data_IF_139175221254
#
_entry.id   IF_139175221254
#
_cell.length_a   1.000
_cell.length_b   1.000
_cell.length_c   1.000
_cell.angle_alpha   90.00
_cell.angle_beta   90.00
_cell.angle_gamma   90.00
#
_symmetry.space_group_name_H-M   'P 1'
#
loop_
_entity.id
_entity.type
_entity.pdbx_description
1 polymer ?
#
# COMPACT_ATOMS: atom_id res chain seq x y z
N UNK A 1 -9.26 -8.06 -2.64
CA UNK A 1 -9.16 -6.76 -3.36
C UNK A 1 -10.52 -6.95 -4.70
N UNK A 2 -10.80 -7.74 -5.58
CA UNK A 2 -11.52 -7.29 -7.18
C UNK A 2 -12.98 -7.62 -6.16
N UNK A 3 -13.86 -6.27 -6.95
CA UNK A 3 -15.10 -6.29 -6.67
C UNK A 3 -15.35 -5.48 -5.39
N UNK A 4 -14.25 -5.32 -4.57
CA UNK A 4 -14.86 -4.63 -2.91
C UNK A 4 -14.24 -2.84 -3.25
N UNK A 5 -13.84 -2.51 -4.21
CA UNK A 5 -13.23 -0.71 -4.22
C UNK A 5 -14.43 -0.06 -3.98
N UNK A 6 -15.71 -0.03 -4.12
CA UNK A 6 -16.71 0.86 -4.01
C UNK A 6 -17.04 0.93 -2.40
N UNK A 7 -17.05 -0.30 -1.87
CA UNK A 7 -17.11 -0.39 -0.72
C UNK A 7 -15.78 0.17 0.64
N UNK A 8 -14.81 -0.20 -0.17
CA UNK A 8 -13.68 0.97 0.22
C UNK A 8 -13.68 1.91 0.51
N UNK A 9 -14.36 2.49 -0.76
CA UNK A 9 -14.17 3.88 -0.74
C UNK A 9 -15.46 4.57 -0.13
N UNK A 10 -16.86 4.10 0.07
CA UNK A 10 -17.78 4.65 0.61
C UNK A 10 -17.50 4.02 2.76
N UNK A 11 -16.20 3.21 2.80
CA UNK A 11 -16.19 3.18 3.90
C UNK A 11 -15.51 4.16 4.63
N UNK A 12 -14.04 4.56 3.57
CA UNK A 12 -13.21 5.56 4.04
C UNK A 12 -14.35 7.25 4.00
N UNK A 13 -14.94 7.46 3.04
CA UNK A 13 -15.43 8.15 3.14
C UNK A 13 -16.74 9.09 4.65
N UNK A 14 -17.60 7.73 4.64
CA UNK A 14 -17.97 8.14 5.99
C UNK A 14 -17.58 8.15 7.20
N UNK A 15 -16.31 6.76 7.26
CA UNK A 15 -14.94 7.48 8.62
C UNK A 15 -14.45 8.03 8.38
N UNK A 16 -14.29 9.10 7.30
CA UNK A 16 -13.09 10.10 7.37
C UNK A 16 -11.81 9.93 7.42
N UNK A 17 -11.55 8.84 6.26
CA UNK A 17 -10.15 7.90 6.99
C UNK A 17 -9.56 8.62 5.25
N UNK A 18 -8.68 9.64 5.56
CA UNK A 18 -7.29 10.01 4.26
C UNK A 18 -6.82 8.68 3.80
N UNK A 19 -5.86 8.63 4.69
CA UNK A 19 -5.35 6.88 3.96
C UNK A 19 -5.31 6.00 4.43
N UNK A 20 -5.66 4.78 3.39
CA UNK A 20 -5.85 3.30 4.40
C UNK A 20 -4.89 2.60 3.11
N UNK A 21 -4.08 2.23 4.41
CA UNK A 21 -3.25 1.01 4.01
C UNK A 21 -3.96 -0.77 3.75
N UNK A 22 -3.98 -1.67 2.87
CA UNK A 22 -4.48 -2.64 2.53
C UNK A 22 -3.61 -3.84 2.31
N UNK A 23 -3.69 -4.93 2.79
CA UNK A 23 -3.24 -6.19 2.95
C UNK A 23 -3.42 -7.22 1.81
N UNK A 24 -3.20 -8.15 1.28
CA UNK A 24 -3.86 -9.33 0.84
C UNK A 24 -4.42 -9.15 -0.51
N UNK A 25 -3.97 -8.09 -0.89
CA UNK A 25 -4.97 -7.31 -2.46
C UNK A 25 -4.95 -8.64 -2.87
N UNK A 26 -4.31 -9.14 -3.18
CA UNK A 26 -4.39 -10.59 -3.92
C UNK A 26 -4.68 -10.07 -5.94
N UNK A 27 -3.77 -9.10 -5.79
CA UNK A 27 -3.85 -8.32 -7.41
C UNK A 27 -2.36 -8.76 -8.17
N UNK A 28 -2.12 -8.42 -9.69
CA UNK A 28 -1.35 -8.73 -10.40
C UNK A 28 -0.79 -8.04 -10.96
N UNK A 29 0.55 -7.46 -10.26
CA UNK A 29 1.39 -6.46 -10.41
C UNK A 29 1.09 -5.15 -9.89
N UNK A 30 1.71 -3.98 -10.43
CA UNK A 30 2.71 -2.88 -9.61
C UNK A 30 2.14 -1.65 -10.52
N UNK A 31 0.30 -1.35 -9.98
CA UNK A 31 -0.42 -0.35 -10.86
C UNK A 31 -1.21 0.63 -9.98
N UNK A 32 -1.80 1.60 -9.93
CA UNK A 32 -2.90 2.43 -9.71
C UNK A 32 -4.09 2.69 -9.77
N UNK A 33 -5.18 2.49 -9.38
CA UNK A 33 -6.61 2.86 -9.66
C UNK A 33 -7.70 3.56 -9.24
N UNK A 34 -8.44 4.07 -9.65
CA UNK A 34 -9.24 4.57 -9.34
C UNK A 34 -10.29 3.90 -8.36
N UNK A 35 -11.20 4.05 -7.32
CA UNK A 35 -11.85 2.83 -6.50
C UNK A 35 -13.62 3.25 -6.13
N UNK A 36 -13.50 4.71 -6.58
CA UNK A 36 -14.75 5.56 -6.52
C UNK A 36 -15.18 6.51 -5.27
N UNK A 37 -15.89 7.07 -5.63
CA UNK A 37 -16.02 8.51 -4.51
C UNK A 37 -14.66 9.41 -4.59
N UNK A 38 -13.77 8.99 -5.82
CA UNK A 38 -12.85 9.94 -6.28
C UNK A 38 -11.41 9.46 -5.33
N UNK A 39 -11.55 8.10 -4.28
CA UNK A 39 -10.49 7.54 -3.95
C UNK A 39 -9.92 7.04 -4.89
N UNK A 40 -8.23 6.86 -4.75
CA UNK A 40 -7.25 6.47 -5.21
C UNK A 40 -6.50 5.14 -4.78
N UNK A 41 -6.21 3.82 -5.32
CA UNK A 41 -5.53 2.97 -4.87
C UNK A 41 -4.30 2.96 -5.82
N UNK A 42 -3.08 2.85 -4.37
CA UNK A 42 -1.62 2.25 -5.21
C UNK A 42 -1.50 1.23 -4.78
N UNK A 43 -0.83 0.08 -5.64
CA UNK A 43 -0.46 -1.24 -5.24
C UNK A 43 0.72 -1.87 -5.51
N UNK A 44 0.89 -2.96 -4.72
CA UNK A 44 1.97 -3.53 -5.25
C UNK A 44 1.63 -4.96 -5.14
N UNK A 45 1.70 -6.08 -6.33
CA UNK A 45 1.49 -7.31 -6.05
C UNK A 45 2.06 -8.23 -7.12
N UNK A 46 1.95 -9.86 -6.52
CA UNK A 46 2.97 -10.52 -7.05
C UNK A 46 2.37 -10.64 -8.39
N UNK A 47 3.07 -11.32 -9.49
CA UNK A 47 3.24 -11.57 -11.04
C UNK A 47 3.03 -12.87 -11.07
N UNK A 48 2.79 -13.64 -9.79
CA UNK A 48 2.30 -15.30 -9.90
C UNK A 48 0.66 -15.55 -9.74
N UNK A 49 0.66 -16.78 -8.75
CA UNK A 49 -0.44 -16.77 -8.47
C UNK A 49 -1.53 -15.92 -7.68
N UNK A 50 -1.51 -14.45 -7.66
CA UNK A 50 -2.53 -13.49 -6.69
C UNK A 50 -1.92 -13.73 -5.31
N UNK A 51 -0.84 -14.46 -4.68
CA UNK A 51 -0.90 -14.45 -3.43
C UNK A 51 -0.29 -13.06 -2.73
N UNK A 52 -0.50 -12.70 -1.33
CA UNK A 52 0.18 -11.79 -0.64
C UNK A 52 -0.13 -10.11 -1.52
N UNK A 53 0.25 -9.01 -1.81
CA UNK A 53 -0.09 -8.12 -1.99
C UNK A 53 -0.16 -6.94 -1.12
N UNK A 54 0.25 -5.36 -1.37
CA UNK A 54 0.05 -4.32 -0.49
C UNK A 54 -0.69 -3.24 -1.79
N UNK A 55 -1.27 -2.47 -0.86
CA UNK A 55 -1.63 -1.15 -1.19
C UNK A 55 -1.91 -0.10 -0.32
N UNK A 56 -2.45 1.21 -0.74
CA UNK A 56 -2.32 2.18 0.05
C UNK A 56 -3.42 3.00 -1.14
N UNK A 57 -4.32 3.21 -0.29
CA UNK A 57 -5.77 3.97 -0.85
C UNK A 57 -5.39 5.62 -0.11
N UNK A 58 -6.09 6.50 -1.27
CA UNK A 58 -5.71 7.84 -0.51
C UNK A 58 -7.17 8.51 -1.22
N UNK A 59 -7.28 8.90 -0.13
CA UNK A 59 -8.71 9.83 -0.44
C UNK A 59 -8.77 10.96 -1.80
N UNK A 60 -9.75 11.51 -2.21
CA UNK A 60 -10.22 12.29 -3.22
C UNK A 60 -9.13 13.75 -2.88
N UNK A 61 -9.10 13.92 -1.32
CA UNK A 61 -8.55 15.21 -0.77
C UNK A 61 -6.68 14.58 -1.10
N UNK A 62 -6.10 13.66 -0.72
CA UNK A 62 -4.88 13.66 -1.31
C UNK A 62 -4.44 12.89 -1.73
N UNK A 63 -4.74 12.37 -2.63
CA UNK A 63 -3.97 11.80 -4.02
C UNK A 63 -3.89 12.87 -5.02
N UNK A 64 -3.85 14.33 -4.71
CA UNK A 64 -2.88 15.16 -5.36
C UNK A 64 -1.92 15.40 -5.01
N UNK A 65 -1.32 15.15 -3.93
CA UNK A 65 -0.30 15.53 -2.79
C UNK A 65 1.10 14.48 -3.03
N UNK A 66 0.55 13.20 -4.24
CA UNK A 66 1.66 12.48 -3.90
C UNK A 66 2.49 12.67 -5.04
N UNK A 67 3.77 13.08 -4.28
CA UNK A 67 5.08 13.32 -4.63
C UNK A 67 5.57 12.27 -5.22
N UNK A 68 5.89 10.64 -4.53
CA UNK A 68 6.83 9.60 -5.02
C UNK A 68 5.93 8.41 -4.38
N UNK A 69 6.04 7.06 -5.21
CA UNK A 69 5.45 5.99 -5.36
C UNK A 69 6.48 5.22 -5.00
N UNK A 70 6.92 4.29 -4.17
CA UNK A 70 7.86 2.92 -4.12
C UNK A 70 6.98 1.75 -3.87
N UNK A 71 7.33 1.41 -4.80
CA UNK A 71 7.05 -0.21 -4.72
C UNK A 71 7.93 -1.24 -4.54
N UNK A 72 8.48 -1.87 -3.85
CA UNK A 72 9.68 -2.83 -3.54
C UNK A 72 9.58 -4.15 -4.26
N UNK A 73 8.94 -4.35 -3.87
CA UNK A 73 7.65 -6.01 -4.26
C UNK A 73 6.07 -5.84 -3.63
N UNK A 74 5.98 -7.43 -3.22
CA UNK A 74 4.13 -7.39 -2.98
C UNK A 74 4.01 -7.41 -1.63
N UNK A 75 5.06 -7.13 -0.72
CA UNK A 75 4.96 -7.07 0.79
C UNK A 75 5.20 -5.61 1.53
N UNK A 76 6.36 -5.21 0.65
CA UNK A 76 6.69 -3.33 0.86
C UNK A 76 6.27 -2.74 -0.17
N UNK A 77 5.50 -1.40 0.05
CA UNK A 77 5.31 -0.38 -0.69
C UNK A 77 5.34 1.14 0.04
N UNK A 78 5.42 2.18 -0.73
CA UNK A 78 5.62 3.43 0.56
C UNK A 78 4.68 4.41 -0.64
N UNK A 79 4.54 5.00 0.09
CA UNK A 79 4.30 6.86 -0.66
C UNK A 79 4.64 8.04 -0.27
N UNK A 80 4.95 8.97 -0.81
CA UNK A 80 5.63 10.17 -0.62
C UNK A 80 4.26 11.33 -0.98
N UNK A 81 4.03 11.84 0.17
CA UNK A 81 3.15 12.85 0.43
C UNK A 81 3.18 14.26 0.65
N UNK A 82 3.45 15.47 -0.36
CA UNK A 82 3.50 16.97 -0.32
C UNK A 82 2.29 17.66 -0.06
N UNK A 83 2.63 17.69 1.60
CA UNK A 83 1.30 18.86 2.34
C UNK A 83 2.42 19.99 2.50
N UNK A 84 1.42 20.35 4.47
CA UNK A 84 2.72 21.49 4.62
C UNK A 84 3.91 20.97 5.25
N UNK A 85 3.83 20.08 5.40
CA UNK A 85 5.12 19.03 5.97
C UNK A 85 5.51 17.63 4.36
N UNK A 86 6.75 17.11 4.53
CA UNK A 86 6.51 15.66 3.91
C UNK A 86 6.02 14.85 4.85
N UNK A 87 5.29 13.93 4.69
CA UNK A 87 4.70 12.70 5.11
C UNK A 87 5.29 11.62 4.05
N UNK A 88 5.78 10.13 4.63
CA UNK A 88 6.23 9.37 3.94
C UNK A 88 5.26 7.85 4.85
N UNK A 89 4.54 7.82 3.41
CA UNK A 89 3.48 6.21 4.18
C UNK A 89 3.84 5.06 3.78
N UNK A 90 4.33 3.92 4.68
CA UNK A 90 5.05 2.54 4.23
C UNK A 90 3.75 1.85 4.93
N UNK A 91 3.57 0.79 3.86
CA UNK A 91 2.85 -0.45 3.72
C UNK A 91 3.56 -1.91 3.63
N UNK A 92 3.48 -2.27 4.43
CA UNK A 92 4.64 -4.00 4.74
C UNK A 92 2.96 -4.72 4.99
N UNK A 93 3.25 -6.54 4.66
CA UNK A 93 2.69 -7.37 5.08
C UNK A 93 3.53 -8.28 5.11
N UNK A 94 3.30 -8.34 6.64
CA UNK A 94 4.20 -9.90 7.59
C UNK A 94 3.96 -10.91 7.01
N UNK A 95 4.89 -12.45 6.21
CA UNK A 95 5.09 -13.37 6.94
C UNK A 95 3.95 -13.87 7.83
N UNK A 96 3.41 -14.93 7.37
CA UNK A 96 2.12 -15.76 8.77
C UNK A 96 3.25 -16.09 9.60
N UNK A 97 2.38 -16.58 11.10
CA UNK A 97 3.13 -16.91 11.90
C UNK A 97 4.19 -17.96 11.76
N UNK A 98 3.85 -19.27 11.02
CA UNK A 98 3.72 -20.09 10.78
C UNK A 98 5.22 -20.18 9.03
N UNK A 99 5.34 -18.59 8.44
CA UNK A 99 6.66 -19.16 8.09
C UNK A 99 7.74 -19.61 7.95
N UNK A 100 9.11 -19.64 8.38
CA UNK A 100 10.48 -19.93 8.29
C UNK A 100 11.14 -18.38 8.93
N UNK A 101 11.82 -18.59 9.31
CA UNK A 101 12.81 -17.36 10.31
C UNK A 101 13.33 -16.36 9.12
N UNK A 102 14.00 -16.96 8.11
CA UNK A 102 14.42 -15.93 7.28
C UNK A 102 13.81 -15.64 6.48
N UNK A 103 12.18 -15.67 6.36
CA UNK A 103 11.18 -15.24 5.52
C UNK A 103 11.16 -14.11 6.32
N UNK A 104 11.06 -14.16 7.83
CA UNK A 104 10.82 -12.90 8.33
C UNK A 104 12.03 -11.80 8.48
N UNK A 105 12.73 -12.04 8.75
CA UNK A 105 14.04 -11.50 8.65
C UNK A 105 14.22 -10.75 6.96
N UNK A 106 14.15 -11.44 6.40
CA UNK A 106 14.46 -10.71 4.38
C UNK A 106 13.02 -9.48 4.89
N UNK A 107 11.67 -9.65 5.69
CA UNK A 107 11.03 -8.71 5.76
C UNK A 107 11.61 -7.28 6.34
N UNK A 108 12.32 -7.95 7.66
CA UNK A 108 12.62 -6.41 8.67
C UNK A 108 14.36 -5.51 7.81
N UNK A 109 14.40 -6.75 7.27
CA UNK A 109 15.61 -6.03 6.17
C UNK A 109 15.44 -5.16 5.05
N UNK A 110 14.31 -5.49 4.04
CA UNK A 110 13.77 -4.68 3.31
C UNK A 110 13.07 -3.48 3.99
N UNK A 111 12.13 -3.91 4.86
CA UNK A 111 11.75 -2.32 5.78
C UNK A 111 13.08 -1.63 6.19
N UNK A 112 13.94 -1.64 6.81
CA UNK A 112 15.08 -1.35 7.42
C UNK A 112 15.82 -0.46 6.27
N UNK A 113 15.96 -0.61 5.53
CA UNK A 113 16.24 -0.47 4.11
C UNK A 113 15.47 0.06 3.14
N UNK A 114 14.09 -0.10 3.23
CA UNK A 114 12.74 0.84 2.80
C UNK A 114 13.03 2.56 3.79
N UNK A 115 13.33 2.28 4.72
CA UNK A 115 13.08 3.22 5.39
C UNK A 115 14.42 4.04 5.79
N UNK A 116 15.32 3.50 5.52
CA UNK A 116 16.71 4.00 5.23
C UNK A 116 16.69 5.21 4.08
N UNK A 117 16.12 4.58 3.36
CA UNK A 117 15.64 5.71 1.94
C UNK A 117 14.85 6.40 1.96
N UNK A 118 14.33 6.72 2.86
CA UNK A 118 13.35 7.81 3.20
C UNK A 118 13.68 9.16 4.12
N UNK A 119 14.62 8.99 4.76
CA UNK A 119 15.50 10.10 5.53
C UNK A 119 16.19 10.74 4.71
#
# INVERSE_FOLDING_TARGET
MTGRGREVADMMERRKIGVLCVQETRWKGSKARELGGGCKLFYSGANGQGRNGVGIVLSKDLKGNVVGVRRKNDRVMSIKLSLEETVNILCAYAPQAGCEEEEKEALWEQLDHELSSML
#
